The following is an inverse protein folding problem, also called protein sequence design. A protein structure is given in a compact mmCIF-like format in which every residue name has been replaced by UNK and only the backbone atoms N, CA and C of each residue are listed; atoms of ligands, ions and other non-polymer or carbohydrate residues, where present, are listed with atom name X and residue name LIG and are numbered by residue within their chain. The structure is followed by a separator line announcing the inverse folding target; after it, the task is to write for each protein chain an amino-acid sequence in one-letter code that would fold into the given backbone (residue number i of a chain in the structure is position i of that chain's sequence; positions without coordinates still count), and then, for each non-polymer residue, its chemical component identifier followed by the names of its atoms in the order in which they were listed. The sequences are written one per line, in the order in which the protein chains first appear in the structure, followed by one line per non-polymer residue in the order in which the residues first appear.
data_IF_877197403818
#
_entry.id   IF_877197403818
#
_cell.length_a   1.000
_cell.length_b   1.000
_cell.length_c   1.000
_cell.angle_alpha   90.00
_cell.angle_beta   90.00
_cell.angle_gamma   90.00
#
_symmetry.space_group_name_H-M   'P 1'
#
loop_
_entity.id
_entity.type
_entity.pdbx_description
1 polymer ?
#
# COMPACT_ATOMS: atom_id res chain seq x y z
N UNK A 1 19.74 11.45 -17.61
CA UNK A 1 19.22 10.49 -16.75
C UNK A 1 18.93 9.06 -17.45
N UNK A 2 19.92 8.34 -17.64
CA UNK A 2 19.49 6.55 -17.61
C UNK A 2 18.17 6.53 -17.29
N UNK A 3 17.31 6.02 -18.34
CA UNK A 3 16.08 4.64 -17.44
C UNK A 3 16.25 4.16 -15.82
N UNK A 4 17.85 3.31 -16.18
CA UNK A 4 17.73 2.91 -14.42
C UNK A 4 18.66 3.63 -13.61
N UNK A 5 18.68 4.73 -13.76
CA UNK A 5 19.09 6.01 -12.87
C UNK A 5 17.39 6.28 -11.93
N UNK A 6 16.70 5.91 -12.92
CA UNK A 6 15.37 6.41 -12.43
C UNK A 6 14.90 5.96 -11.16
N UNK A 7 14.57 6.91 -9.95
CA UNK A 7 13.97 6.30 -8.76
C UNK A 7 12.78 4.75 -8.62
N UNK A 8 13.28 4.08 -7.48
CA UNK A 8 11.97 2.98 -7.09
C UNK A 8 11.54 3.42 -5.73
N UNK A 9 11.65 4.41 -5.20
CA UNK A 9 11.31 4.71 -3.50
C UNK A 9 9.95 4.38 -3.46
N UNK A 10 9.01 4.84 -4.44
CA UNK A 10 7.59 5.13 -4.43
C UNK A 10 7.01 3.60 -5.30
N UNK A 11 5.64 3.09 -5.19
CA UNK A 11 5.05 2.53 -6.38
C UNK A 11 5.01 3.20 -7.62
N UNK A 12 4.63 4.50 -7.75
CA UNK A 12 4.67 5.88 -9.12
C UNK A 12 6.01 5.20 -9.29
N UNK A 13 7.23 5.81 -9.25
CA UNK A 13 8.37 5.69 -9.24
C UNK A 13 8.65 3.90 -10.01
N UNK A 14 8.79 3.05 -9.58
CA UNK A 14 8.52 1.25 -9.47
C UNK A 14 7.24 1.42 -11.25
N UNK A 15 6.48 1.86 -11.19
CA UNK A 15 5.16 1.83 -12.08
C UNK A 15 5.99 2.36 -13.44
N UNK A 16 6.84 4.09 -12.81
CA UNK A 16 6.95 4.44 -14.26
C UNK A 16 8.35 4.09 -15.01
N UNK A 17 9.15 3.70 -14.32
CA UNK A 17 10.27 3.35 -14.53
C UNK A 17 10.65 1.93 -15.23
N UNK A 18 9.62 1.07 -15.01
CA UNK A 18 9.15 -0.32 -15.48
C UNK A 18 8.19 -0.50 -16.89
N UNK A 19 7.47 0.69 -16.87
CA UNK A 19 7.07 1.53 -18.30
C UNK A 19 7.83 1.89 -19.34
N UNK A 20 8.84 2.64 -18.57
CA UNK A 20 9.73 3.50 -19.74
C UNK A 20 11.19 1.99 -20.06
N UNK A 21 11.11 1.47 -18.94
CA UNK A 21 11.80 0.44 -20.04
C UNK A 21 11.53 -0.28 -20.64
N UNK A 22 9.84 -0.84 -20.85
CA UNK A 22 9.07 -1.23 -21.70
C UNK A 22 8.68 -0.61 -23.04
N UNK A 23 9.16 0.85 -22.94
CA UNK A 23 8.88 1.44 -23.83
C UNK A 23 7.57 1.88 -24.39
N UNK A 24 6.93 1.90 -22.70
CA UNK A 24 5.29 2.18 -23.30
C UNK A 24 4.94 3.65 -22.84
N UNK A 25 3.84 4.37 -24.03
CA UNK A 25 3.40 5.50 -22.80
C UNK A 25 2.45 5.34 -21.87
N UNK A 26 2.18 6.56 -20.98
CA UNK A 26 0.68 5.87 -20.33
C UNK A 26 0.17 5.41 -20.72
N UNK A 27 -0.32 6.02 -21.92
CA UNK A 27 -1.65 5.70 -22.89
C UNK A 27 -1.69 3.94 -22.99
N UNK A 28 -0.51 3.73 -23.27
CA UNK A 28 -0.18 2.17 -23.81
C UNK A 28 -0.64 0.96 -22.84
N UNK A 29 -0.06 1.67 -21.80
CA UNK A 29 0.41 0.87 -20.24
C UNK A 29 -1.41 0.88 -19.84
N UNK A 30 -2.00 2.25 -19.69
CA UNK A 30 -3.09 1.85 -19.34
C UNK A 30 -4.12 1.27 -19.95
N UNK A 31 -4.53 1.46 -21.61
CA UNK A 31 -4.97 0.19 -22.33
C UNK A 31 -4.40 -1.09 -22.38
N UNK A 32 -3.65 -1.11 -22.21
CA UNK A 32 -2.88 -3.01 -22.57
C UNK A 32 -3.63 -3.73 -20.55
N UNK A 33 -3.21 -2.67 -19.41
CA UNK A 33 -3.81 -2.97 -18.16
C UNK A 33 -5.38 -3.03 -17.55
N UNK A 34 -6.09 -2.30 -19.38
CA UNK A 34 -7.40 -2.07 -19.02
C UNK A 34 -7.67 -1.17 -17.97
N UNK A 35 -7.02 -0.14 -17.85
CA UNK A 35 -7.32 0.94 -16.65
C UNK A 35 -7.29 2.19 -17.17
N UNK A 36 -8.20 3.22 -16.48
CA UNK A 36 -8.31 4.31 -17.15
C UNK A 36 -6.90 5.54 -16.64
N UNK A 37 -6.27 5.66 -18.01
CA UNK A 37 -5.36 6.53 -18.14
C UNK A 37 -4.94 7.63 -17.30
N UNK A 38 -5.96 8.20 -16.51
CA UNK A 38 -6.26 9.10 -15.67
C UNK A 38 -5.70 8.42 -14.16
N UNK A 39 -5.97 7.05 -13.56
CA UNK A 39 -5.48 6.41 -12.51
C UNK A 39 -4.13 6.20 -12.62
N UNK A 40 -3.21 5.65 -13.90
CA UNK A 40 -2.16 5.14 -13.64
C UNK A 40 -1.24 6.64 -14.01
N UNK A 41 -2.15 8.03 -14.28
CA UNK A 41 -1.02 9.27 -13.74
C UNK A 41 -1.20 9.44 -12.59
N UNK A 42 -2.48 9.04 -12.04
CA UNK A 42 -2.11 9.29 -10.17
C UNK A 42 -1.18 8.25 -9.51
N UNK A 43 -1.36 6.93 -10.01
CA UNK A 43 -0.84 6.40 -9.50
C UNK A 43 1.15 6.68 -9.69
N UNK A 44 1.43 6.87 -10.99
CA UNK A 44 2.97 7.10 -10.93
C UNK A 44 3.35 8.37 -10.59
N UNK A 45 2.29 9.37 -10.05
CA UNK A 45 2.22 11.09 -9.12
C UNK A 45 2.21 10.87 -7.84
N UNK A 46 2.12 9.60 -7.19
CA UNK A 46 1.57 8.96 -5.83
C UNK A 46 0.62 10.11 -5.08
N UNK A 47 -0.64 10.31 -6.17
CA UNK A 47 -1.72 11.14 -5.81
C UNK A 47 -2.26 10.10 -4.75
N UNK A 48 -2.51 8.91 -5.22
CA UNK A 48 -3.42 7.74 -4.48
C UNK A 48 -2.96 5.71 -4.76
N UNK A 49 -3.01 5.31 -4.33
CA UNK A 49 -2.28 4.09 -4.58
C UNK A 49 -3.40 3.06 -5.29
N UNK A 50 -2.79 2.36 -5.79
CA UNK A 50 -3.75 1.11 -6.86
C UNK A 50 -4.44 -0.01 -5.73
N UNK A 51 -5.43 -0.48 -6.33
CA UNK A 51 -6.15 -1.68 -5.37
C UNK A 51 -5.15 -2.72 -6.23
N UNK A 52 -5.17 -3.53 -5.42
CA UNK A 52 -4.36 -5.23 -5.70
C UNK A 52 -4.84 -5.63 -7.13
N UNK A 53 -5.77 -5.80 -7.24
CA UNK A 53 -6.84 -5.66 -8.79
C UNK A 53 -5.65 -5.02 -10.25
N UNK A 54 -5.74 -3.49 -9.72
CA UNK A 54 -5.10 -2.91 -10.79
C UNK A 54 -3.53 -3.37 -10.71
N UNK A 55 -2.60 -3.35 -9.62
CA UNK A 55 -1.41 -3.71 -9.28
C UNK A 55 -1.17 -5.30 -10.00
N UNK A 56 -1.90 -6.27 -9.96
CA UNK A 56 -2.03 -7.65 -10.73
C UNK A 56 -1.86 -7.22 -12.23
N UNK A 57 -2.51 -6.33 -13.20
CA UNK A 57 -2.45 -6.09 -14.12
C UNK A 57 -2.16 -5.25 -14.68
N UNK A 58 -1.36 -4.45 -14.18
CA UNK A 58 0.19 -3.42 -14.46
C UNK A 58 1.75 -4.46 -14.22
N UNK A 59 1.72 -5.32 -12.80
CA UNK A 59 2.51 -6.00 -13.12
C UNK A 59 2.70 -6.85 -14.49
N UNK A 60 1.62 -7.57 -14.74
CA UNK A 60 1.14 -8.55 -15.82
C UNK A 60 2.11 -8.05 -17.20
N UNK A 61 1.50 -6.75 -17.62
CA UNK A 61 1.95 -5.83 -18.78
C UNK A 61 3.24 -5.95 -18.84
N UNK A 62 3.23 -5.13 -17.66
CA UNK A 62 4.98 -4.90 -17.26
C UNK A 62 6.32 -6.10 -17.19
N UNK A 63 5.53 -7.24 -17.24
CA UNK A 63 6.39 -8.38 -17.04
C UNK A 63 7.60 -8.43 -15.86
N UNK A 64 6.67 -7.77 -14.66
CA UNK A 64 7.62 -7.29 -13.61
C UNK A 64 6.53 -8.85 -12.12
N UNK A 65 7.24 -8.66 -11.59
CA UNK A 65 6.71 -9.28 -10.03
C UNK A 65 6.03 -8.65 -9.05
N UNK A 66 4.63 -8.92 -8.79
CA UNK A 66 3.56 -8.39 -8.42
C UNK A 66 4.31 -7.79 -6.93
N UNK A 67 5.07 -8.63 -5.83
CA UNK A 67 6.13 -7.78 -4.90
C UNK A 67 6.93 -7.07 -4.85
N UNK A 68 7.34 -7.04 -6.63
CA UNK A 68 8.24 -5.53 -6.95
C UNK A 68 7.26 -4.39 -7.06
N UNK A 69 5.94 -4.67 -7.20
CA UNK A 69 5.23 -3.13 -7.19
C UNK A 69 4.07 -2.79 -5.77
N UNK A 70 3.94 -4.19 -5.10
CA UNK A 70 3.10 -4.23 -3.91
C UNK A 70 3.81 -4.37 -3.10
N UNK A 71 4.43 -3.34 -2.02
CA UNK A 71 4.66 -3.78 -0.52
C UNK A 71 3.79 -4.75 0.39
N UNK A 72 4.24 -4.47 1.50
CA UNK A 72 3.81 -5.34 2.64
C UNK A 72 2.58 -4.38 3.44
N UNK A 73 2.83 -2.81 3.26
CA UNK A 73 1.85 -1.73 3.24
C UNK A 73 0.40 -1.96 2.33
N UNK A 74 0.99 -2.09 1.44
CA UNK A 74 -0.13 -1.73 0.32
C UNK A 74 -1.33 -3.63 0.41
N UNK A 75 0.32 -4.39 0.41
CA UNK A 75 -0.72 -5.77 0.58
C UNK A 75 -1.50 -5.66 1.72
N UNK A 76 -1.21 -5.14 2.81
CA UNK A 76 -2.12 -4.88 4.21
C UNK A 76 -3.73 -3.95 4.11
N UNK A 77 -3.34 -2.51 2.98
CA UNK A 77 -4.79 -1.89 3.27
C UNK A 77 -5.47 -2.54 1.79
N UNK A 78 -5.25 -3.49 1.15
CA UNK A 78 -5.88 -3.70 0.02
C UNK A 78 -6.26 -5.30 0.63
N UNK A 79 -6.05 -5.83 1.71
CA UNK A 79 -6.47 -6.99 2.59
C UNK A 79 -6.98 -6.87 3.63
N UNK A 80 -8.20 -6.76 4.03
CA UNK A 80 -9.05 -6.59 5.02
C UNK A 80 -8.39 -5.68 6.23
N UNK A 81 -8.07 -4.54 6.33
CA UNK A 81 -7.41 -3.65 6.86
C UNK A 81 -7.68 -3.75 8.37
N UNK A 82 -9.05 -3.57 8.05
CA UNK A 82 -10.34 -3.16 9.23
C UNK A 82 -10.45 -4.38 10.07
N UNK A 83 -10.40 -5.33 9.42
CA UNK A 83 -10.51 -6.85 10.61
C UNK A 83 -8.81 -7.31 10.81
N UNK A 84 -7.86 -6.70 10.46
CA UNK A 84 -6.60 -7.11 10.76
C UNK A 84 -6.63 -5.98 11.88
N UNK A 85 -6.23 -5.25 11.97
CA UNK A 85 -6.58 -3.89 12.65
C UNK A 85 -7.09 -4.24 14.06
N UNK A 86 -8.32 -4.59 13.91
CA UNK A 86 -9.65 -5.64 15.04
C UNK A 86 -8.71 -6.32 15.74
N UNK A 87 -8.29 -7.37 14.80
CA UNK A 87 -7.66 -8.95 15.51
C UNK A 87 -6.26 -8.22 16.52
N UNK A 88 -5.56 -7.74 15.78
CA UNK A 88 -4.24 -6.88 16.23
C UNK A 88 -4.69 -6.45 17.94
N UNK A 89 -5.18 -5.57 17.66
CA UNK A 89 -5.72 -5.22 18.81
C UNK A 89 -6.15 -5.54 20.34
N UNK A 90 -7.24 -6.68 19.92
CA UNK A 90 -7.52 -7.07 20.63
C UNK A 90 -6.80 -8.86 21.13
N UNK A 91 -6.06 -9.12 20.18
CA UNK A 91 -5.31 -10.56 20.45
C UNK A 91 -4.01 -9.27 21.52
N UNK A 92 -3.65 -8.13 22.05
CA UNK A 92 -2.69 -7.86 22.52
C UNK A 92 -3.93 -6.87 23.84
N UNK A 93 -4.78 -7.55 24.18
CA UNK A 93 -5.58 -6.94 24.61
C UNK A 93 -5.72 -5.54 24.98
N UNK A 94 -5.66 -4.27 23.89
CA UNK A 94 -5.49 -3.13 24.37
C UNK A 94 -6.87 -2.55 24.07
N UNK A 95 -7.50 -1.59 24.91
CA UNK A 95 -8.64 -0.91 24.32
C UNK A 95 -8.29 -0.13 23.13
N UNK A 96 -9.27 0.48 22.57
CA UNK A 96 -8.99 1.66 21.15
C UNK A 96 -8.43 3.04 21.95
N UNK A 97 -8.34 2.75 23.20
CA UNK A 97 -7.59 4.65 23.39
C UNK A 97 -6.42 3.75 23.90
N UNK A 98 -5.85 2.88 24.17
CA UNK A 98 -4.58 2.38 24.72
C UNK A 98 -3.90 2.16 23.22
N UNK A 99 -3.95 2.05 22.20
CA UNK A 99 -3.48 1.62 20.75
C UNK A 99 -3.61 2.75 19.99
N UNK A 100 -4.50 3.74 20.43
CA UNK A 100 -4.70 4.95 19.86
C UNK A 100 -3.39 5.94 20.56
N UNK A 101 -3.14 5.21 21.88
CA UNK A 101 -1.58 6.11 22.48
C UNK A 101 -0.52 5.75 21.96
N UNK A 102 -0.27 4.46 21.41
CA UNK A 102 1.01 3.83 21.19
C UNK A 102 1.24 3.86 19.74
N UNK A 103 -0.11 4.52 19.04
CA UNK A 103 0.25 4.87 17.65
C UNK A 103 -0.05 6.60 17.80
N UNK A 104 0.07 6.83 18.54
CA UNK A 104 -0.22 8.87 18.44
C UNK A 104 -0.97 9.02 17.96
N UNK A 105 -2.38 8.30 17.92
CA UNK A 105 -3.73 8.95 17.17
C UNK A 105 -4.84 8.86 18.47
N UNK A 106 -6.30 9.72 17.80
CA UNK A 106 -7.16 9.74 18.68
C UNK A 106 -7.93 8.03 18.49
N UNK A 107 -8.43 7.87 19.77
CA UNK A 107 -9.24 6.47 19.79
C UNK A 107 -10.42 6.27 18.66
N UNK A 108 -11.02 7.71 18.34
CA UNK A 108 -11.97 7.33 17.36
C UNK A 108 -11.36 6.96 15.97
N UNK A 109 -10.09 7.61 15.67
CA UNK A 109 -9.43 7.34 14.45
C UNK A 109 -9.08 6.10 14.46
N UNK A 110 -8.66 5.29 15.41
CA UNK A 110 -8.73 3.34 15.39
C UNK A 110 -10.20 3.14 15.16
N UNK A 111 -11.11 3.48 16.03
CA UNK A 111 -12.82 3.24 15.57
C UNK A 111 -12.84 3.00 14.17
N UNK A 112 -12.53 4.13 13.22
CA UNK A 112 -13.18 4.65 11.81
C UNK A 112 -11.98 3.80 11.19
N UNK A 113 -10.60 2.93 11.77
CA UNK A 113 -9.94 1.87 10.41
C UNK A 113 -10.68 0.45 11.26
N UNK A 114 -10.89 0.48 12.02
CA UNK A 114 -11.67 -1.20 12.52
C UNK A 114 -13.01 -1.14 12.13
N UNK A 115 -13.42 -0.16 11.70
CA UNK A 115 -15.17 -0.29 10.39
C UNK A 115 -14.79 0.45 9.27
N UNK A 116 -14.05 0.32 8.84
CA UNK A 116 -13.66 0.98 7.05
C UNK A 116 -14.04 1.90 6.93
N UNK A 117 -14.15 2.98 7.66
CA UNK A 117 -14.34 4.46 7.36
C UNK A 117 -13.30 5.07 6.74
N UNK A 118 -12.07 4.59 7.48
CA UNK A 118 -10.99 5.50 6.62
C UNK A 118 -9.30 4.56 6.65
N UNK A 119 -8.09 5.09 6.15
CA UNK A 119 -7.65 4.01 5.64
C UNK A 119 -6.05 3.96 6.75
N UNK A 120 -5.53 3.25 7.66
CA UNK A 120 -4.01 4.03 8.12
C UNK A 120 -3.45 4.01 7.66
N UNK A 121 -2.12 5.27 7.73
CA UNK A 121 -1.34 5.39 6.59
C UNK A 121 0.06 4.81 6.96
N UNK A 122 1.02 4.79 6.25
CA UNK A 122 2.35 3.87 6.32
C UNK A 122 2.93 4.01 7.59
N UNK A 123 3.29 5.55 8.31
CA UNK A 123 3.91 5.59 9.49
C UNK A 123 3.09 4.46 10.79
N UNK A 124 1.64 4.81 10.25
CA UNK A 124 0.97 4.21 11.17
C UNK A 124 1.21 2.23 11.30
N UNK A 125 0.90 2.30 10.54
CA UNK A 125 1.11 1.00 9.74
C UNK A 125 2.20 -0.02 10.35
N UNK A 126 3.38 0.58 10.13
CA UNK A 126 4.78 0.49 10.69
C UNK A 126 5.00 0.32 11.90
N UNK A 127 4.41 1.20 12.73
CA UNK A 127 4.02 1.17 14.36
C UNK A 127 3.32 -0.25 14.61
N UNK A 128 2.01 -0.37 13.86
CA UNK A 128 1.34 -1.31 14.20
C UNK A 128 1.80 -2.83 14.42
N UNK A 129 2.53 -2.76 12.74
CA UNK A 129 3.35 -4.23 12.86
C UNK A 129 4.61 -4.57 13.76
N UNK A 130 4.86 -3.53 14.21
CA UNK A 130 6.41 -3.87 15.03
C UNK A 130 5.83 -3.42 16.36
N UNK A 131 4.42 -3.35 16.87
CA UNK A 131 3.99 -4.28 17.92
C UNK A 131 3.64 -5.43 18.19
N UNK A 132 3.19 -6.29 17.01
CA UNK A 132 3.30 -7.88 17.07
C UNK A 132 5.04 -8.65 16.56
N UNK A 133 6.02 -7.65 15.75
CA UNK A 133 6.97 -8.26 15.73
C UNK A 133 7.67 -8.23 17.18
N UNK A 134 7.41 -8.06 18.08
CA UNK A 134 8.10 -7.59 19.48
C UNK A 134 7.68 -8.46 20.52
N UNK A 135 7.21 -9.76 19.85
CA UNK A 135 6.77 -10.75 20.75
C UNK A 135 8.05 -11.88 20.97
N UNK A 136 8.59 -11.65 22.30
CA UNK A 136 9.32 -12.41 22.54
C UNK A 136 9.26 -14.15 22.10
N UNK A 137 10.78 -14.21 21.39
CA UNK A 137 10.99 -15.77 21.68
C UNK A 137 10.99 -16.51 22.58
N UNK A 138 10.55 -17.17 23.38
CA UNK A 138 10.41 -18.10 24.59
C UNK A 138 11.54 -18.95 24.18
#
# INVERSE_FOLDING_TARGET
MAIDELPEVTIGDRIRKSRLKKGLSQEALAKRAKIGRKYLIGFENDQYFPSLYNIRRIAGVLQVDEDYLCDSYLRFINNNPSEKILSIRKGLNLTRKELGKILNVHSGTIKKWEINISTINRNNFNKLISLIDKEPTY
#
